data_IF_062842848603
#
_entry.id   IF_062842848603
#
_cell.length_a   1.000
_cell.length_b   1.000
_cell.length_c   1.000
_cell.angle_alpha   90.00
_cell.angle_beta   90.00
_cell.angle_gamma   90.00
#
_symmetry.space_group_name_H-M   'P 1'
#
loop_
_entity.id
_entity.type
_entity.pdbx_description
1 polymer ?
#
# COMPACT_ATOMS: atom_id res chain seq x y z
N UNK A 1 -6.00 -9.19 27.20
CA UNK A 1 -7.58 -8.86 26.33
C UNK A 1 -7.63 -9.78 24.86
N UNK A 2 -8.12 -11.02 24.79
CA UNK A 2 -8.61 -11.68 23.38
C UNK A 2 -9.01 -10.46 22.44
N UNK A 3 -8.55 -11.14 21.02
CA UNK A 3 -8.67 -9.77 20.49
C UNK A 3 -9.15 -10.13 19.00
N UNK A 4 -10.46 -9.44 18.39
CA UNK A 4 -11.13 -10.40 17.16
C UNK A 4 -10.82 -11.00 15.97
N UNK A 5 -9.22 -10.63 16.42
CA UNK A 5 -8.09 -10.80 14.86
C UNK A 5 -7.67 -12.74 15.28
N UNK A 6 -7.40 -12.86 16.92
CA UNK A 6 -7.11 -14.62 16.99
C UNK A 6 -8.25 -15.65 16.55
N UNK A 7 -9.37 -15.30 17.11
CA UNK A 7 -10.06 -16.24 15.97
C UNK A 7 -10.47 -15.79 14.75
N UNK A 8 -10.99 -14.82 13.96
CA UNK A 8 -10.92 -14.45 12.66
C UNK A 8 -9.81 -15.40 11.88
N UNK A 9 -8.83 -14.98 12.49
CA UNK A 9 -7.49 -15.66 11.88
C UNK A 9 -7.40 -17.24 11.77
N UNK A 10 -8.04 -18.12 12.38
CA UNK A 10 -7.90 -19.06 12.72
C UNK A 10 -9.38 -19.21 11.41
N UNK A 11 -10.32 -19.03 11.54
CA UNK A 11 -11.74 -19.50 10.79
C UNK A 11 -11.05 -18.90 9.53
N UNK A 12 -10.69 -17.69 9.08
CA UNK A 12 -10.42 -17.40 7.70
C UNK A 12 -9.09 -18.68 7.20
N UNK A 13 -8.30 -19.13 7.77
CA UNK A 13 -7.79 -19.83 7.81
C UNK A 13 -8.30 -21.92 7.55
N UNK A 14 -9.37 -22.11 8.37
CA UNK A 14 -9.81 -23.24 8.58
C UNK A 14 -8.88 -23.99 9.59
N UNK A 15 -8.99 -23.54 10.66
CA UNK A 15 -8.40 -24.15 11.92
C UNK A 15 -9.14 -23.88 13.17
N UNK A 16 -8.88 -24.99 14.25
CA UNK A 16 -10.32 -24.92 14.92
C UNK A 16 -8.71 -24.21 16.17
N UNK A 17 -7.65 -24.70 16.30
CA UNK A 17 -6.40 -23.38 17.84
C UNK A 17 -5.51 -23.22 16.79
N UNK A 18 -4.97 -22.83 17.73
CA UNK A 18 -2.96 -22.75 17.22
C UNK A 18 -2.47 -23.55 17.54
N UNK A 19 -2.55 -24.86 17.42
CA UNK A 19 -1.25 -26.03 17.90
C UNK A 19 -2.01 -26.79 16.36
N UNK A 20 -3.19 -26.75 15.99
CA UNK A 20 -3.36 -27.24 14.68
C UNK A 20 -2.52 -26.20 13.38
N UNK A 21 -2.81 -25.12 13.33
CA UNK A 21 -2.47 -23.62 12.72
C UNK A 21 -0.77 -24.16 12.24
N UNK A 22 -0.37 -24.32 14.13
CA UNK A 22 1.40 -23.88 14.14
C UNK A 22 1.90 -25.74 13.55
N UNK A 23 1.26 -26.61 13.70
CA UNK A 23 1.58 -27.77 12.89
C UNK A 23 1.65 -27.68 11.38
N UNK A 24 0.27 -26.93 10.79
CA UNK A 24 -0.15 -26.86 9.36
C UNK A 24 1.30 -26.31 8.65
N UNK A 25 1.89 -24.76 9.61
CA UNK A 25 2.72 -23.94 9.33
C UNK A 25 4.04 -24.86 8.95
N UNK A 26 4.62 -25.59 10.09
CA UNK A 26 5.85 -26.79 9.76
C UNK A 26 5.48 -27.65 8.75
N UNK A 27 4.39 -28.24 8.44
CA UNK A 27 4.05 -29.20 7.26
C UNK A 27 4.51 -28.81 6.14
N UNK A 28 4.52 -27.42 5.79
CA UNK A 28 4.39 -26.90 4.52
C UNK A 28 2.67 -26.22 3.96
N UNK A 29 2.36 -25.76 4.63
CA UNK A 29 1.12 -24.86 4.08
C UNK A 29 1.36 -23.74 3.29
N UNK A 30 0.67 -23.95 2.24
CA UNK A 30 0.84 -23.18 1.17
C UNK A 30 1.00 -21.82 1.48
N UNK A 31 2.03 -20.79 1.20
CA UNK A 31 1.94 -19.72 1.20
C UNK A 31 0.95 -18.36 0.90
N UNK A 32 0.64 -18.90 -0.06
CA UNK A 32 -0.61 -18.15 -0.90
C UNK A 32 -1.76 -18.25 0.40
N UNK A 33 -2.32 -18.83 0.94
CA UNK A 33 -3.02 -18.96 2.14
C UNK A 33 -3.28 -18.11 2.98
N UNK A 34 -1.78 -17.11 2.97
CA UNK A 34 -1.73 -16.01 4.29
C UNK A 34 -2.49 -14.63 3.67
N UNK A 35 -2.22 -14.50 1.72
CA UNK A 35 -2.84 -13.56 1.40
C UNK A 35 -4.04 -13.48 1.56
N UNK A 36 -5.16 -14.11 2.03
CA UNK A 36 -6.60 -14.06 2.82
C UNK A 36 -6.52 -13.01 3.58
N UNK A 37 -5.16 -13.44 4.76
CA UNK A 37 -5.17 -12.71 6.18
C UNK A 37 -5.18 -10.89 5.64
N UNK A 38 -4.54 -10.30 4.83
CA UNK A 38 -4.47 -9.16 4.59
C UNK A 38 -5.58 -8.19 4.34
N UNK A 39 -6.57 -8.76 4.04
CA UNK A 39 -8.10 -8.06 3.88
C UNK A 39 -8.53 -8.18 5.09
N UNK A 40 -8.55 -9.81 5.57
CA UNK A 40 -9.33 -9.65 6.74
C UNK A 40 -8.49 -8.55 8.02
N UNK A 41 -7.28 -8.15 7.62
CA UNK A 41 -6.77 -7.32 9.06
C UNK A 41 -7.73 -6.00 8.52
N UNK A 42 -7.42 -5.60 7.82
CA UNK A 42 -7.83 -4.36 6.92
C UNK A 42 -9.67 -4.27 7.50
N UNK A 43 -10.40 -5.43 7.54
CA UNK A 43 -11.52 -5.30 7.82
C UNK A 43 -11.77 -4.99 9.43
N UNK A 44 -11.28 -6.09 10.30
CA UNK A 44 -10.69 -5.83 10.96
C UNK A 44 -10.57 -4.40 12.42
N UNK A 45 -9.40 -4.04 11.33
CA UNK A 45 -9.29 -2.55 12.07
C UNK A 45 -10.36 -1.83 11.93
N UNK A 46 -10.97 -1.68 11.14
CA UNK A 46 -12.29 -1.01 10.89
C UNK A 46 -13.42 -1.21 11.39
N UNK A 47 -13.68 -2.27 12.25
CA UNK A 47 -14.56 -2.87 13.41
C UNK A 47 -13.69 -1.86 14.36
N UNK A 48 -12.53 -1.44 14.69
CA UNK A 48 -12.03 -0.85 16.10
C UNK A 48 -11.30 -1.56 16.62
N UNK A 49 -10.45 -3.20 16.31
CA UNK A 49 -9.77 -3.84 17.07
C UNK A 49 -8.72 -3.00 16.91
N UNK A 50 -8.38 -2.58 17.82
CA UNK A 50 -6.80 -2.20 18.27
C UNK A 50 -5.49 -2.60 17.63
N UNK A 51 -5.39 -4.25 17.55
CA UNK A 51 -3.77 -4.46 17.68
C UNK A 51 -4.07 -4.58 16.06
N UNK A 52 -5.00 -4.89 15.41
CA UNK A 52 -5.61 -4.93 13.51
C UNK A 52 -5.20 -3.65 13.16
N UNK A 53 -5.41 -2.24 13.62
CA UNK A 53 -4.98 -1.34 13.75
C UNK A 53 -3.43 -0.90 13.55
N UNK A 54 -3.06 -1.24 15.19
CA UNK A 54 -1.65 -1.31 15.38
C UNK A 54 -0.44 -2.13 13.95
N UNK A 55 -1.09 -3.33 13.51
CA UNK A 55 -0.87 -4.02 12.81
C UNK A 55 -0.03 -3.19 11.24
N UNK A 56 -1.69 -2.11 11.20
CA UNK A 56 -1.30 -1.39 9.71
C UNK A 56 -0.93 0.08 9.94
N UNK A 57 -0.67 0.39 11.05
CA UNK A 57 0.00 1.40 11.60
C UNK A 57 1.61 1.34 11.79
N UNK A 58 1.89 0.07 11.91
CA UNK A 58 3.50 -0.46 12.06
C UNK A 58 4.14 -0.69 10.64
N UNK A 59 3.06 -1.15 9.43
CA UNK A 59 3.44 -1.60 8.34
C UNK A 59 3.67 0.07 7.37
N UNK A 60 2.67 0.94 7.81
CA UNK A 60 2.21 2.20 7.61
C UNK A 60 3.78 3.24 7.86
N UNK A 61 4.37 2.92 9.03
CA UNK A 61 5.80 3.29 9.55
C UNK A 61 7.15 2.53 8.99
N UNK A 62 6.87 1.53 8.27
CA UNK A 62 8.02 0.52 8.14
C UNK A 62 8.08 0.83 6.15
N UNK A 63 6.69 1.14 5.59
CA UNK A 63 6.89 1.59 4.14
C UNK A 63 7.46 3.07 4.05
N UNK A 64 7.03 4.06 4.90
CA UNK A 64 7.57 5.49 5.05
C UNK A 64 9.32 5.42 5.43
N UNK A 65 9.91 4.74 6.13
CA UNK A 65 11.09 4.11 6.60
C UNK A 65 11.94 3.39 5.33
N UNK A 66 11.06 2.70 4.56
CA UNK A 66 12.07 2.44 3.27
C UNK A 66 11.67 3.27 2.17
N UNK A 67 11.12 4.25 2.33
CA UNK A 67 11.04 5.63 1.43
C UNK A 67 12.00 6.37 1.70
N UNK A 68 12.22 6.78 3.43
CA UNK A 68 13.45 7.75 3.47
C UNK A 68 14.67 7.47 3.36
N UNK A 69 15.27 5.62 3.54
CA UNK A 69 15.73 5.12 3.40
C UNK A 69 16.41 5.11 1.91
N UNK A 70 15.34 5.50 0.93
CA UNK A 70 15.72 5.77 -0.28
C UNK A 70 16.63 7.24 -0.37
N UNK A 71 15.50 8.30 -0.22
CA UNK A 71 15.96 9.56 -0.41
C UNK A 71 17.14 9.55 0.34
N UNK A 72 17.96 9.27 1.33
CA UNK A 72 19.11 9.27 2.07
C UNK A 72 20.24 9.13 1.15
N UNK A 73 20.05 7.87 0.64
CA UNK A 73 20.88 7.10 -0.06
C UNK A 73 21.16 8.08 -1.63
N UNK A 74 19.96 8.64 -1.73
CA UNK A 74 19.93 9.38 -3.19
C UNK A 74 20.48 11.04 -2.71
N UNK A 75 20.67 11.19 -1.65
CA UNK A 75 20.93 13.25 -1.31
C UNK A 75 19.89 13.59 -1.26
N UNK A 76 18.49 13.35 -1.14
CA UNK A 76 17.39 14.35 -1.14
C UNK A 76 16.51 14.90 0.08
N UNK A 77 17.65 14.71 1.01
CA UNK A 77 16.58 14.71 2.11
C UNK A 77 16.49 16.45 2.09
N UNK A 78 16.83 17.30 1.57
CA UNK A 78 16.68 18.53 1.98
C UNK A 78 15.52 19.13 0.72
N UNK A 79 15.38 18.18 -0.63
CA UNK A 79 15.00 18.58 -1.31
C UNK A 79 13.56 18.20 -1.31
N UNK A 80 12.14 19.17 -1.89
CA UNK A 80 11.16 18.71 -2.24
C UNK A 80 11.24 17.19 -3.09
N UNK A 81 10.13 16.39 -2.11
CA UNK A 81 10.55 14.95 -2.77
C UNK A 81 9.02 14.36 -3.03
N UNK A 82 8.59 14.45 -4.43
CA UNK A 82 7.16 13.42 -4.62
C UNK A 82 7.16 12.33 -4.35
N UNK A 83 6.45 11.25 -3.35
CA UNK A 83 6.19 9.89 -2.72
C UNK A 83 4.80 9.80 -3.81
N UNK A 84 5.28 8.51 -4.02
CA UNK A 84 4.03 8.11 -5.10
C UNK A 84 3.39 6.76 -4.21
N UNK A 85 2.26 6.57 -3.55
CA UNK A 85 1.73 5.48 -2.95
C UNK A 85 0.64 4.66 -3.71
N UNK A 86 1.72 3.99 -4.77
CA UNK A 86 1.36 2.91 -5.50
C UNK A 86 1.52 1.75 -4.79
N UNK A 87 -0.17 0.76 -5.43
CA UNK A 87 0.01 -0.47 -5.27
C UNK A 87 -1.48 -0.70 -4.60
N UNK A 88 -1.86 -1.88 -4.51
CA UNK A 88 -3.35 -2.19 -4.03
C UNK A 88 -3.38 -2.25 -2.56
N UNK A 89 -2.31 -1.91 -1.85
CA UNK A 89 -2.43 -2.01 -0.37
C UNK A 89 -2.89 -0.89 0.01
N UNK A 90 -2.61 0.35 -0.79
CA UNK A 90 -3.47 1.49 -0.41
C UNK A 90 -4.73 1.54 -0.64
N UNK A 91 -5.47 0.80 -1.53
CA UNK A 91 -7.00 0.99 -2.11
C UNK A 91 -7.94 0.60 -0.79
N UNK A 92 -7.59 -0.02 0.15
CA UNK A 92 -8.26 -0.67 1.15
C UNK A 92 -8.66 0.73 2.23
N UNK A 93 -9.59 0.86 2.67
CA UNK A 93 -9.60 1.83 3.86
C UNK A 93 -9.16 1.50 4.96
N UNK A 94 -7.79 2.52 4.87
CA UNK A 94 -6.52 2.20 5.74
C UNK A 94 -6.22 3.67 6.22
N UNK A 95 -7.02 4.24 7.34
CA UNK A 95 -6.44 5.42 8.30
C UNK A 95 -5.47 5.43 8.56
N UNK A 96 -5.50 3.90 9.65
CA UNK A 96 -4.42 3.87 10.46
C UNK A 96 -2.94 3.91 9.78
N UNK A 97 -2.96 3.22 8.52
CA UNK A 97 -1.65 2.94 7.84
C UNK A 97 -1.14 4.19 6.72
N UNK A 98 -2.19 4.76 6.19
CA UNK A 98 -2.02 6.00 5.40
C UNK A 98 -1.61 7.22 6.39
N UNK A 99 -1.68 7.37 7.67
CA UNK A 99 -1.60 8.22 8.58
C UNK A 99 -0.38 7.94 9.25
N UNK A 100 -0.06 6.94 9.80
CA UNK A 100 1.30 6.54 9.91
C UNK A 100 2.54 6.58 9.11
N UNK A 101 2.13 5.98 8.06
CA UNK A 101 2.91 6.88 6.85
C UNK A 101 3.63 7.67 6.52
N UNK A 102 2.10 8.93 5.68
CA UNK A 102 2.30 10.48 5.91
C UNK A 102 3.22 11.01 7.33
N UNK A 103 2.76 10.64 8.72
CA UNK A 103 3.21 11.20 9.54
C UNK A 103 4.78 10.77 9.96
N UNK A 104 5.19 9.61 9.72
CA UNK A 104 6.33 8.88 9.52
C UNK A 104 7.46 9.96 8.84
N UNK A 105 6.77 9.66 7.15
CA UNK A 105 7.92 9.98 6.04
C UNK A 105 7.57 12.05 6.49
N UNK A 106 6.78 12.69 6.90
CA UNK A 106 6.95 13.80 7.49
C UNK A 106 8.18 14.64 8.34
N UNK A 107 7.89 13.65 9.43
CA UNK A 107 8.96 13.83 10.41
C UNK A 107 10.47 13.27 10.15
N UNK A 108 10.65 12.54 8.99
CA UNK A 108 11.98 12.53 8.42
C UNK A 108 12.88 13.68 6.79
N UNK A 109 11.15 13.58 6.71
CA UNK A 109 11.51 14.74 5.06
C UNK A 109 10.58 15.75 5.25
N UNK A 110 10.32 17.13 6.09
CA UNK A 110 9.85 17.65 6.17
C UNK A 110 9.04 18.27 4.89
N UNK A 111 9.76 18.26 3.39
CA UNK A 111 9.56 18.55 2.49
C UNK A 111 8.78 17.65 1.58
N UNK A 112 8.54 16.51 1.86
CA UNK A 112 8.25 15.26 1.20
C UNK A 112 6.48 15.31 0.84
N UNK A 113 6.23 15.19 0.08
CA UNK A 113 4.55 15.22 -0.53
C UNK A 113 4.13 13.75 -1.36
N UNK A 114 3.20 12.99 0.06
CA UNK A 114 2.68 11.59 -0.60
C UNK A 114 1.13 11.72 -0.97
N UNK A 115 1.22 11.54 -2.43
CA UNK A 115 -0.36 11.48 -2.94
C UNK A 115 -0.30 10.10 -4.00
N UNK A 116 -1.17 9.73 -4.33
CA UNK A 116 -2.38 8.55 -5.00
C UNK A 116 -1.98 8.91 -6.34
N UNK A 117 -1.24 7.53 -6.98
CA UNK A 117 -1.14 8.17 -8.83
C UNK A 117 -2.40 8.31 -9.74
N UNK A 118 -2.38 9.83 -10.19
CA UNK A 118 -3.39 10.23 -11.06
C UNK A 118 -3.62 8.84 -12.43
N UNK A 119 -2.92 8.21 -12.75
CA UNK A 119 -2.40 7.35 -14.01
C UNK A 119 -2.56 5.92 -13.43
N UNK A 120 -3.12 4.74 -14.01
CA UNK A 120 -2.85 3.70 -13.69
C UNK A 120 -1.62 3.16 -13.93
N UNK A 121 -0.57 1.93 -13.35
CA UNK A 121 0.35 2.02 -14.05
C UNK A 121 0.76 1.34 -15.61
N UNK A 122 -0.09 0.96 -15.82
CA UNK A 122 -0.38 0.72 -17.39
C UNK A 122 -0.20 1.96 -18.09
N UNK A 123 -0.81 3.02 -18.04
CA UNK A 123 0.49 4.60 -18.71
C UNK A 123 1.45 4.53 -18.48
N UNK A 124 2.17 4.17 -17.18
CA UNK A 124 3.69 4.29 -18.02
C UNK A 124 4.27 3.65 -18.62
N UNK A 125 4.17 2.15 -18.94
CA UNK A 125 4.38 1.69 -19.86
C UNK A 125 4.20 2.09 -21.31
N UNK A 126 3.00 2.68 -21.28
CA UNK A 126 2.62 3.31 -22.87
C UNK A 126 3.46 4.63 -23.23
N UNK A 127 3.76 5.12 -22.14
CA UNK A 127 4.25 6.32 -22.13
C UNK A 127 6.00 6.67 -22.32
N UNK A 128 6.25 4.98 -21.82
CA UNK A 128 7.81 5.07 -22.19
C UNK A 128 7.78 4.16 -23.69
N UNK A 129 6.72 3.10 -24.02
CA UNK A 129 6.76 3.04 -25.63
C UNK A 129 7.12 4.16 -26.30
N UNK A 130 5.90 5.03 -26.21
CA UNK A 130 6.05 6.79 -26.97
C UNK A 130 7.14 7.33 -27.32
N UNK A 131 7.84 7.61 -25.72
CA UNK A 131 9.32 8.01 -25.59
C UNK A 131 9.95 7.34 -26.68
N UNK A 132 10.57 5.78 -26.58
CA UNK A 132 11.37 5.11 -27.38
C UNK A 132 10.52 5.65 -28.86
N UNK A 133 9.50 5.90 -29.17
CA UNK A 133 9.09 6.11 -30.53
C UNK A 133 9.24 7.40 -31.12
N UNK A 134 9.91 8.35 -29.74
CA UNK A 134 10.36 9.84 -30.42
C UNK A 134 8.91 10.54 -30.39
N UNK A 135 8.27 10.16 -29.18
CA UNK A 135 6.72 10.96 -29.24
C UNK A 135 7.19 11.76 -28.09
N UNK A 136 6.34 12.72 -27.63
CA UNK A 136 6.57 13.72 -26.15
C UNK A 136 5.85 12.75 -25.07
N UNK A 137 6.07 12.45 -24.33
CA UNK A 137 5.47 11.46 -22.79
C UNK A 137 4.60 11.97 -22.41
N UNK A 138 4.80 13.97 -21.93
CA UNK A 138 4.50 14.71 -21.46
C UNK A 138 2.98 15.08 -21.84
N UNK A 139 2.92 15.60 -22.74
CA UNK A 139 2.05 15.64 -24.20
C UNK A 139 0.89 14.34 -24.16
N UNK A 140 1.32 13.12 -23.86
CA UNK A 140 0.74 11.84 -23.96
C UNK A 140 0.08 11.86 -22.12
N UNK A 141 0.57 11.94 -21.55
CA UNK A 141 0.63 11.55 -20.25
C UNK A 141 -0.47 12.83 -19.64
N UNK A 142 -0.74 14.13 -20.36
CA UNK A 142 -1.93 14.74 -20.03
C UNK A 142 -2.95 14.92 -21.08
N UNK A 143 -2.88 14.06 -22.32
CA UNK A 143 -3.85 13.56 -22.70
C UNK A 143 -4.54 12.18 -21.89
N UNK A 144 -3.93 11.42 -21.46
CA UNK A 144 -4.15 9.90 -20.87
C UNK A 144 -4.70 10.55 -19.62
N UNK A 145 -4.65 11.79 -18.84
CA UNK A 145 -5.41 12.41 -17.63
C UNK A 145 -6.92 12.94 -18.26
N UNK A 146 -6.94 13.79 -19.24
CA UNK A 146 -7.51 14.16 -19.89
C UNK A 146 -9.02 13.22 -19.91
N UNK A 147 -8.27 12.30 -21.05
CA UNK A 147 -9.58 11.02 -21.32
C UNK A 147 -10.10 10.04 -19.75
N UNK A 148 -8.75 10.24 -19.21
CA UNK A 148 -9.17 9.59 -17.46
C UNK A 148 -10.88 10.30 -16.97
N UNK A 149 -10.60 11.56 -16.75
CA UNK A 149 -11.14 12.27 -16.62
C UNK A 149 -12.19 12.46 -17.03
N UNK A 150 -12.70 12.23 -18.38
CA UNK A 150 -13.72 12.26 -19.34
C UNK A 150 -14.90 11.04 -18.96
N UNK A 151 -13.72 9.70 -19.23
CA UNK A 151 -14.11 8.70 -18.31
C UNK A 151 -15.07 8.25 -17.06
N UNK A 152 -14.07 8.64 -16.28
CA UNK A 152 -14.53 8.77 -14.86
C UNK A 152 -15.83 9.77 -14.83
N UNK A 153 -16.37 10.23 -15.28
CA UNK A 153 -17.03 11.75 -15.16
C UNK A 153 -18.67 11.07 -16.37
N UNK A 154 -18.40 9.85 -16.42
CA UNK A 154 -19.60 9.00 -17.64
C UNK A 154 -20.08 9.77 -18.77
N UNK A 155 -19.27 10.76 -19.26
CA UNK A 155 -19.75 11.31 -20.41
C UNK A 155 -19.37 10.15 -21.64
#
# INVERSE_FOLDING_TARGET
KKTKLESAVLDTLGYRNYDELTRALYLRMEPYRFLALAPLCFRIAREGDMVAQEILSTMGRALAESAVGCALALGLTEDPIEVVMAGSVWLGDAPHLIGAFKETLVNALPLAEAHFPDLAPVAGAALLAAQELGEDPVFWRDALRQFQVMRDSGD
#
